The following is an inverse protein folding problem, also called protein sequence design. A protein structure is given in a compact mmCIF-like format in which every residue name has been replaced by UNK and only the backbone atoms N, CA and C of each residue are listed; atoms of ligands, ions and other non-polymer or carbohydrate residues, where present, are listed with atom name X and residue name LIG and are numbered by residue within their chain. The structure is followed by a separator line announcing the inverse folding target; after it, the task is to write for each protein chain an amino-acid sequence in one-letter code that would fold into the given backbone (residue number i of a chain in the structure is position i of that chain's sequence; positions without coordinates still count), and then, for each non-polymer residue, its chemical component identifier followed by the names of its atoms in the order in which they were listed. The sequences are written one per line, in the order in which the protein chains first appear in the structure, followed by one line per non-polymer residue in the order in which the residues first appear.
data_IF_512367305131
#
_entry.id   IF_512367305131
#
_cell.length_a   1.000
_cell.length_b   1.000
_cell.length_c   1.000
_cell.angle_alpha   90.00
_cell.angle_beta   90.00
_cell.angle_gamma   90.00
#
_symmetry.space_group_name_H-M   'P 1'
#
loop_
_entity.id
_entity.type
_entity.pdbx_description
1 polymer ?
#
# COMPACT_ATOMS: atom_id res chain seq x y z
N UNK A 1 12.59 34.77 -35.45
CA UNK A 1 13.14 33.84 -35.07
C UNK A 1 13.79 34.27 -33.83
N UNK A 2 13.25 34.22 -32.70
CA UNK A 2 13.63 34.07 -31.22
C UNK A 2 13.73 32.12 -30.81
N UNK A 3 15.16 31.80 -30.74
CA UNK A 3 15.93 30.47 -30.62
C UNK A 3 16.07 30.50 -29.20
N UNK A 4 15.77 31.69 -27.90
CA UNK A 4 16.40 31.75 -27.07
C UNK A 4 15.72 31.77 -25.89
N UNK A 5 14.62 30.80 -25.52
CA UNK A 5 13.66 30.61 -24.53
C UNK A 5 13.55 29.21 -23.97
N UNK A 6 14.34 28.02 -25.59
CA UNK A 6 14.12 26.74 -25.10
C UNK A 6 15.26 26.17 -24.26
N UNK A 7 16.15 26.93 -24.64
CA UNK A 7 17.41 25.75 -23.60
C UNK A 7 17.35 25.61 -21.92
N UNK A 8 16.71 27.23 -21.53
CA UNK A 8 16.73 27.08 -19.84
C UNK A 8 16.06 26.25 -19.53
N UNK A 9 14.76 26.30 -20.28
CA UNK A 9 13.29 25.22 -19.90
C UNK A 9 13.63 23.72 -19.93
N UNK A 10 14.51 23.60 -21.12
CA UNK A 10 15.19 21.90 -20.98
C UNK A 10 16.01 21.43 -19.90
N UNK A 11 17.01 22.56 -19.50
CA UNK A 11 18.02 22.37 -18.28
C UNK A 11 17.47 22.16 -17.13
N UNK A 12 16.22 23.21 -16.72
CA UNK A 12 15.34 22.93 -15.60
C UNK A 12 14.72 21.62 -15.45
N UNK A 13 14.37 21.23 -16.57
CA UNK A 13 13.88 19.63 -16.77
C UNK A 13 14.64 18.43 -16.70
N UNK A 14 15.38 18.64 -17.20
CA UNK A 14 16.41 17.83 -16.90
C UNK A 14 17.11 17.64 -15.53
N UNK A 15 17.17 18.87 -14.69
CA UNK A 15 17.78 18.92 -13.73
C UNK A 15 16.52 18.19 -12.48
N UNK A 16 15.66 18.70 -12.66
CA UNK A 16 14.49 17.94 -12.34
C UNK A 16 14.50 16.64 -11.98
N UNK A 17 14.40 15.82 -13.86
CA UNK A 17 14.87 14.39 -13.58
C UNK A 17 15.61 13.90 -12.77
N UNK A 18 17.23 14.57 -13.10
CA UNK A 18 18.50 13.72 -12.37
C UNK A 18 17.65 13.73 -11.00
N UNK A 19 16.85 14.51 -9.69
CA UNK A 19 16.82 14.80 -8.58
C UNK A 19 15.60 13.02 -8.43
N UNK A 20 15.29 12.66 -9.46
CA UNK A 20 14.36 11.90 -9.43
C UNK A 20 15.22 10.49 -9.16
N UNK A 21 16.53 10.29 -9.62
CA UNK A 21 16.97 9.49 -9.83
C UNK A 21 18.12 9.20 -8.68
N UNK A 22 18.53 10.40 -8.04
CA UNK A 22 19.30 10.35 -7.26
C UNK A 22 18.43 10.02 -5.53
N UNK A 23 17.32 9.70 -5.28
CA UNK A 23 16.74 9.30 -4.19
C UNK A 23 16.87 7.74 -4.03
N UNK A 24 17.37 6.78 -5.48
CA UNK A 24 16.87 5.55 -5.00
C UNK A 24 18.12 4.96 -4.59
N UNK A 25 19.56 5.38 -4.38
CA UNK A 25 20.49 4.94 -4.07
C UNK A 25 21.01 5.26 -2.36
N UNK A 26 19.90 4.39 -1.57
CA UNK A 26 20.85 4.29 -0.32
C UNK A 26 20.78 2.90 -0.27
N UNK A 27 22.44 2.35 -0.15
CA UNK A 27 22.03 0.76 0.11
C UNK A 27 22.64 0.65 1.60
N UNK A 28 21.74 -0.01 2.30
CA UNK A 28 21.97 -0.75 3.78
C UNK A 28 22.87 -1.80 3.88
N UNK A 29 23.89 -1.48 3.68
CA UNK A 29 24.91 -2.72 4.04
C UNK A 29 24.88 -3.12 5.67
N UNK A 30 23.81 -4.72 5.72
CA UNK A 30 24.04 -5.30 6.92
C UNK A 30 25.26 -5.91 7.00
N UNK A 31 26.04 -5.93 7.62
CA UNK A 31 26.83 -7.10 7.57
C UNK A 31 26.73 -8.31 8.13
N UNK A 32 26.67 -9.06 7.75
CA UNK A 32 27.05 -10.90 7.76
C UNK A 32 27.65 -11.34 8.99
N UNK A 33 26.75 -12.40 9.40
CA UNK A 33 27.64 -13.19 9.97
C UNK A 33 26.88 -14.64 9.95
N UNK A 34 27.50 -15.71 9.56
CA UNK A 34 27.59 -16.54 9.14
C UNK A 34 26.92 -17.26 10.90
N UNK A 35 26.73 -18.62 10.92
CA UNK A 35 26.40 -20.11 10.54
C UNK A 35 25.32 -20.96 10.79
N UNK A 36 24.58 -21.57 10.26
CA UNK A 36 24.84 -22.69 10.51
C UNK A 36 23.95 -23.59 9.57
N UNK A 37 24.30 -24.91 8.66
CA UNK A 37 23.90 -25.69 7.93
C UNK A 37 22.79 -26.80 9.15
N UNK A 38 21.78 -26.91 8.70
CA UNK A 38 21.29 -28.40 8.67
C UNK A 38 20.04 -28.64 7.73
N UNK A 39 20.07 -29.10 6.12
CA UNK A 39 18.67 -29.44 5.44
C UNK A 39 18.84 -30.88 5.86
N UNK A 40 17.85 -31.56 6.20
CA UNK A 40 17.15 -32.93 5.94
C UNK A 40 16.01 -32.64 5.47
N UNK A 41 15.22 -32.81 4.57
CA UNK A 41 14.37 -33.57 3.52
C UNK A 41 13.17 -33.97 4.40
N UNK A 42 11.96 -33.25 4.19
CA UNK A 42 10.57 -33.72 3.44
C UNK A 42 9.80 -34.87 3.86
N UNK A 43 8.41 -34.91 3.93
CA UNK A 43 7.29 -35.64 4.11
C UNK A 43 6.35 -35.83 5.31
N UNK A 44 5.46 -34.90 5.46
CA UNK A 44 4.00 -35.35 5.51
C UNK A 44 3.50 -36.27 6.72
N UNK A 45 1.89 -36.60 7.53
CA UNK A 45 1.06 -35.57 8.01
C UNK A 45 1.02 -35.40 9.32
N UNK A 46 0.47 -34.77 10.05
CA UNK A 46 -0.63 -34.53 10.99
C UNK A 46 -0.24 -35.14 12.69
N UNK A 47 -0.24 -34.30 13.53
CA UNK A 47 -0.29 -34.22 14.55
C UNK A 47 1.04 -34.22 15.42
N UNK A 48 1.43 -33.02 15.39
CA UNK A 48 2.61 -33.06 16.75
C UNK A 48 1.82 -31.47 16.94
N UNK A 49 1.19 -31.47 18.28
CA UNK A 49 1.13 -30.23 19.45
C UNK A 49 1.96 -29.63 19.55
N UNK A 50 2.54 -28.46 19.24
CA UNK A 50 3.54 -27.28 19.24
C UNK A 50 3.13 -27.05 20.93
N UNK A 51 3.10 -26.95 21.60
CA UNK A 51 3.54 -26.51 23.48
C UNK A 51 4.60 -25.14 23.12
N UNK A 52 4.25 -24.30 22.13
CA UNK A 52 4.67 -22.98 22.02
C UNK A 52 4.29 -21.72 22.85
N UNK A 53 5.51 -21.75 23.92
CA UNK A 53 5.13 -20.23 24.44
C UNK A 53 5.95 -19.41 24.22
N UNK A 54 4.81 -18.53 23.19
CA UNK A 54 4.78 -16.99 22.86
C UNK A 54 4.14 -16.52 23.26
N UNK A 55 3.45 -15.92 24.14
CA UNK A 55 2.60 -15.10 24.85
C UNK A 55 2.60 -13.78 24.28
N UNK A 56 3.08 -13.88 22.88
CA UNK A 56 2.74 -12.59 22.44
C UNK A 56 1.89 -12.82 21.21
N UNK A 57 0.30 -12.43 21.67
CA UNK A 57 -0.71 -12.49 21.28
C UNK A 57 -1.02 -11.51 20.16
N UNK A 58 -0.11 -11.57 18.61
CA UNK A 58 -0.25 -10.80 17.38
C UNK A 58 -1.56 -10.18 17.73
N UNK A 59 -2.05 -9.18 17.44
CA UNK A 59 -3.28 -9.25 17.27
C UNK A 59 -3.66 -8.44 15.62
N UNK A 60 -4.50 -9.75 15.82
CA UNK A 60 -5.06 -10.00 14.20
C UNK A 60 -5.84 -8.70 13.79
N UNK A 61 -5.43 -7.84 13.33
CA UNK A 61 -6.31 -7.18 12.56
C UNK A 61 -7.15 -7.76 11.38
N UNK A 62 -8.69 -7.58 11.33
CA UNK A 62 -9.45 -7.82 10.11
C UNK A 62 -8.80 -6.95 8.97
N UNK A 63 -8.60 -7.62 7.74
CA UNK A 63 -8.38 -6.86 6.48
C UNK A 63 -9.30 -7.91 5.14
N UNK A 64 -9.16 -6.73 4.27
CA UNK A 64 -10.07 -7.38 3.13
C UNK A 64 -8.86 -6.76 2.10
N UNK A 65 -8.37 -7.93 1.25
CA UNK A 65 -7.04 -7.91 0.27
C UNK A 65 -6.01 -7.21 0.93
N UNK A 66 -6.02 -7.48 2.27
CA UNK A 66 -4.59 -7.30 2.70
C UNK A 66 -4.69 -5.34 3.23
N UNK A 67 -5.79 -5.08 3.11
CA UNK A 67 -5.92 -3.27 3.57
C UNK A 67 -6.67 -3.37 5.05
N UNK A 68 -6.70 -2.74 5.85
CA UNK A 68 -7.29 -2.99 7.08
C UNK A 68 -7.55 -1.28 7.20
N UNK A 69 -9.10 -0.91 8.21
CA UNK A 69 -9.16 0.59 8.65
C UNK A 69 -8.06 1.11 9.41
N UNK A 70 -8.10 2.13 8.83
CA UNK A 70 -6.65 3.57 9.19
C UNK A 70 -5.67 2.85 8.31
N UNK A 71 -5.62 2.37 7.68
CA UNK A 71 -4.41 2.09 6.69
C UNK A 71 -4.30 3.82 6.24
N UNK A 72 -3.12 3.83 5.35
CA UNK A 72 -2.91 5.31 4.40
C UNK A 72 -3.09 4.60 2.87
N UNK A 73 -3.13 5.69 2.18
CA UNK A 73 -3.78 5.21 0.45
C UNK A 73 -1.92 4.51 0.50
N UNK A 74 -1.09 5.05 0.51
CA UNK A 74 0.19 4.03 0.09
C UNK A 74 0.32 3.01 0.69
N UNK A 75 -0.22 2.61 1.27
CA UNK A 75 -0.42 1.39 2.02
C UNK A 75 -1.95 0.66 1.01
N UNK A 76 -2.71 1.26 0.52
CA UNK A 76 -3.55 0.47 -0.29
C UNK A 76 -3.02 0.27 -1.28
N UNK A 77 -2.58 1.33 -2.11
CA UNK A 77 -1.51 1.08 -3.21
C UNK A 77 -0.43 0.88 -3.34
N UNK A 78 -0.05 -0.32 -2.40
CA UNK A 78 0.75 -1.19 -1.83
C UNK A 78 0.93 -2.97 -2.21
N UNK A 79 -0.21 -3.03 -1.72
CA UNK A 79 -1.12 -4.08 -0.94
C UNK A 79 -2.05 -4.53 -2.89
N UNK A 80 -2.64 -3.03 -3.41
CA UNK A 80 -4.01 -3.35 -4.24
C UNK A 80 -3.33 -3.02 -5.82
N UNK A 81 -2.34 -2.17 -5.86
CA UNK A 81 -2.12 -1.49 -6.87
C UNK A 81 -2.44 -0.35 -6.90
N UNK A 82 -1.81 0.40 -8.33
CA UNK A 82 -2.62 1.73 -8.40
C UNK A 82 -4.02 2.07 -9.80
N UNK A 83 -4.18 1.05 -10.32
CA UNK A 83 -4.61 0.90 -10.93
C UNK A 83 -6.55 0.69 -10.57
N UNK A 84 -6.80 2.10 -10.39
CA UNK A 84 -8.32 2.46 -9.71
C UNK A 84 -8.88 3.18 -10.33
N UNK A 85 -10.10 3.36 -10.21
CA UNK A 85 -11.01 4.77 -10.55
C UNK A 85 -11.54 5.21 -8.93
N UNK A 86 -11.25 6.86 -9.44
CA UNK A 86 -11.50 7.51 -8.09
C UNK A 86 -13.03 8.46 -8.06
N UNK A 87 -13.67 8.11 -6.83
CA UNK A 87 -14.50 9.31 -6.86
C UNK A 87 -14.73 10.07 -5.26
N UNK A 88 -15.37 10.82 -5.69
CA UNK A 88 -16.02 11.74 -4.44
C UNK A 88 -17.42 11.56 -3.81
N UNK A 89 -17.86 11.31 -2.68
CA UNK A 89 -19.14 11.20 -1.94
C UNK A 89 -18.97 12.21 -0.87
N UNK A 90 -20.02 13.63 -1.07
CA UNK A 90 -20.37 14.10 -0.29
C UNK A 90 -20.88 13.92 1.04
N UNK A 91 -20.54 14.39 2.30
CA UNK A 91 -21.21 13.79 3.37
C UNK A 91 -22.13 15.33 3.52
N UNK A 92 -23.30 15.46 3.02
CA UNK A 92 -23.84 16.43 3.30
C UNK A 92 -24.57 16.48 4.62
N UNK A 93 -25.38 15.12 4.66
CA UNK A 93 -25.94 14.54 5.98
C UNK A 93 -24.99 14.72 7.53
N UNK A 94 -23.50 15.05 7.45
CA UNK A 94 -22.56 15.26 8.33
C UNK A 94 -22.82 13.82 9.19
N UNK A 95 -23.13 13.09 8.85
CA UNK A 95 -23.11 11.68 9.28
C UNK A 95 -21.54 10.76 9.71
N UNK A 96 -20.94 10.99 9.11
CA UNK A 96 -19.45 10.53 8.79
C UNK A 96 -18.55 11.69 9.37
N UNK A 97 -18.98 12.72 9.10
CA UNK A 97 -18.14 14.12 9.83
C UNK A 97 -16.72 14.91 8.62
N UNK A 98 -17.00 14.07 7.17
CA UNK A 98 -16.21 14.41 6.45
C UNK A 98 -16.49 13.64 5.45
N UNK A 99 -16.07 14.09 3.83
CA UNK A 99 -16.29 14.20 2.90
C UNK A 99 -15.39 12.49 2.49
N UNK A 100 -15.70 12.07 1.75
CA UNK A 100 -15.13 10.99 1.15
C UNK A 100 -14.68 10.23 -0.20
N UNK A 101 -13.31 9.75 -0.29
CA UNK A 101 -12.50 9.64 -1.27
C UNK A 101 -12.69 8.20 -1.31
N UNK A 102 -13.60 7.80 -2.84
CA UNK A 102 -13.64 6.37 -3.13
C UNK A 102 -13.15 5.94 -4.42
N UNK A 103 -11.82 4.57 -3.90
CA UNK A 103 -11.07 4.03 -5.08
C UNK A 103 -12.03 2.62 -5.51
N UNK A 104 -12.29 2.82 -6.89
CA UNK A 104 -13.12 1.25 -7.44
C UNK A 104 -11.94 0.35 -8.11
N UNK A 105 -11.38 -1.16 -7.72
CA UNK A 105 -10.50 -1.29 -8.38
C UNK A 105 -11.44 -2.43 -9.42
N UNK A 106 -10.87 -2.89 -10.55
CA UNK A 106 -11.52 -4.31 -11.49
C UNK A 106 -11.83 -5.20 -10.95
N UNK A 107 -10.88 -5.60 -9.63
CA UNK A 107 -10.66 -7.01 -8.70
C UNK A 107 -12.13 -6.78 -7.89
N UNK A 108 -13.01 -5.95 -8.03
CA UNK A 108 -14.60 -6.05 -6.88
C UNK A 108 -14.11 -5.39 -5.63
N UNK A 109 -13.07 -4.58 -5.40
CA UNK A 109 -12.51 -4.17 -4.03
C UNK A 109 -12.84 -2.67 -4.59
N UNK A 110 -13.70 -2.20 -3.14
CA UNK A 110 -13.91 -0.43 -2.81
C UNK A 110 -13.86 -0.39 -1.70
N UNK A 111 -12.42 0.65 -1.36
CA UNK A 111 -11.86 1.09 -0.90
C UNK A 111 -11.96 3.06 -0.02
N UNK A 112 -12.61 2.94 0.86
CA UNK A 112 -13.17 4.69 1.08
C UNK A 112 -12.47 5.10 2.15
N UNK A 113 -11.78 6.85 2.07
CA UNK A 113 -10.89 7.23 2.75
C UNK A 113 -11.61 8.58 3.08
N UNK A 114 -11.49 8.68 4.43
CA UNK A 114 -11.89 10.11 4.71
C UNK A 114 -11.13 11.21 3.95
N UNK A 115 -11.48 12.13 3.27
CA UNK A 115 -10.85 13.01 2.89
C UNK A 115 -9.86 14.09 3.54
N UNK A 116 -10.05 14.15 4.98
CA UNK A 116 -9.45 15.21 5.37
C UNK A 116 -8.75 14.24 6.76
N UNK A 117 -9.39 12.62 6.99
CA UNK A 117 -8.15 12.62 7.87
C UNK A 117 -6.99 11.38 7.04
N UNK A 118 -7.22 11.38 5.90
CA UNK A 118 -6.74 10.82 5.06
C UNK A 118 -6.24 9.30 5.28
N UNK A 119 -7.63 8.83 5.63
CA UNK A 119 -7.44 7.30 6.27
C UNK A 119 -8.32 6.24 5.85
N UNK A 120 -8.12 4.79 5.80
CA UNK A 120 -9.45 3.96 5.35
C UNK A 120 -10.20 3.92 6.35
N UNK A 121 -11.50 4.27 5.72
CA UNK A 121 -13.37 4.36 6.84
C UNK A 121 -13.50 3.13 6.10
N UNK A 122 -13.93 2.08 5.31
CA UNK A 122 -14.46 1.41 4.84
C UNK A 122 -13.87 0.31 4.05
N UNK A 123 -14.09 -0.62 3.40
CA UNK A 123 -13.69 -1.58 2.90
C UNK A 123 -14.58 -2.39 2.42
N UNK A 124 -14.77 -2.82 0.63
CA UNK A 124 -15.95 -3.43 0.72
C UNK A 124 -15.74 -4.87 -0.51
N UNK A 125 -15.91 -5.53 -0.54
CA UNK A 125 -15.98 -6.27 -1.73
C UNK A 125 -17.23 -6.48 -2.49
N UNK A 126 -17.27 -6.06 -3.32
CA UNK A 126 -18.77 -5.63 -4.54
C UNK A 126 -18.30 -6.42 -5.79
N UNK A 127 -19.18 -7.18 -6.02
CA UNK A 127 -19.63 -8.10 -7.79
C UNK A 127 -20.44 -7.78 -8.42
N UNK A 128 -20.45 -7.72 -9.92
CA UNK A 128 -21.66 -7.02 -10.78
C UNK A 128 -22.85 -8.31 -10.71
N UNK A 129 -22.47 -9.66 -10.09
CA UNK A 129 -23.45 -10.36 -10.56
C UNK A 129 -24.21 -10.49 -9.55
N UNK A 130 -24.58 -10.03 -8.23
CA UNK A 130 -25.92 -9.95 -7.17
C UNK A 130 -26.12 -8.81 -6.84
#
# INVERSE_FOLDING_TARGET
MRKKTFIPVVIIAVLMCLAFVGFKYIDSEIPANATDSNEIKESTPADAIIEGNSNQVTKIVPNLGGVSLRDSPEKVVSELGNDYSESIEIDNAGIIGEDIIVWSYESGIVVSFGKTSGKVIKVVSESADF
#
